data_IF_965018128746
#
_entry.id   IF_965018128746
#
_cell.length_a   1.000
_cell.length_b   1.000
_cell.length_c   1.000
_cell.angle_alpha   90.00
_cell.angle_beta   90.00
_cell.angle_gamma   90.00
#
_symmetry.space_group_name_H-M   'P 1'
#
loop_
_entity.id
_entity.type
_entity.pdbx_description
1 polymer ?
#
# COMPACT_ATOMS: atom_id res chain seq x y z
N UNK A 1 -21.60 -16.72 3.36
CA UNK A 1 -20.42 -16.76 3.36
C UNK A 1 -20.06 -15.11 4.21
N UNK A 2 -19.59 -14.84 5.07
CA UNK A 2 -19.45 -13.69 5.95
C UNK A 2 -18.12 -13.34 5.10
N UNK A 3 -17.43 -12.10 4.77
CA UNK A 3 -16.72 -11.41 3.99
C UNK A 3 -16.12 -11.18 5.54
N UNK A 4 -14.79 -11.16 5.91
CA UNK A 4 -13.79 -10.91 6.73
C UNK A 4 -13.35 -9.64 6.40
N UNK A 5 -13.98 -8.41 6.55
CA UNK A 5 -13.78 -7.42 6.67
C UNK A 5 -12.12 -6.67 7.55
N UNK A 6 -12.05 -7.31 8.13
CA UNK A 6 -10.13 -7.45 8.89
C UNK A 6 -9.77 -7.61 7.55
N UNK A 7 -9.70 -8.91 7.30
CA UNK A 7 -8.79 -9.18 6.12
C UNK A 7 -8.52 -8.08 4.96
N UNK A 8 -10.05 -7.82 4.48
CA UNK A 8 -9.73 -6.54 3.05
C UNK A 8 -9.28 -5.48 3.76
N UNK A 9 -9.50 -4.91 5.56
CA UNK A 9 -8.89 -3.45 5.55
C UNK A 9 -7.53 -3.71 5.33
N UNK A 10 -7.07 -4.73 5.84
CA UNK A 10 -5.28 -5.70 6.02
C UNK A 10 -5.12 -5.36 4.74
N UNK A 11 -5.52 -5.63 3.66
CA UNK A 11 -5.08 -5.36 2.26
C UNK A 11 -5.09 -3.86 1.95
N UNK A 12 -6.12 -2.95 2.23
CA UNK A 12 -6.01 -1.81 1.77
C UNK A 12 -4.81 -1.01 2.61
N UNK A 13 -4.59 -1.52 3.56
CA UNK A 13 -3.58 -0.83 4.94
C UNK A 13 -2.31 -1.03 4.40
N UNK A 14 -2.01 -2.42 4.12
CA UNK A 14 -0.51 -3.06 3.73
C UNK A 14 -0.28 -1.97 2.51
N UNK A 15 -1.18 -2.45 1.12
CA UNK A 15 -0.63 -1.57 -0.15
C UNK A 15 -0.64 0.21 0.31
N UNK A 16 -0.96 1.00 1.31
CA UNK A 16 -0.82 2.57 1.31
C UNK A 16 0.31 2.43 1.96
N UNK A 17 0.09 1.50 3.31
CA UNK A 17 2.02 1.64 3.91
C UNK A 17 2.88 1.53 2.59
N UNK A 18 2.96 0.31 2.06
CA UNK A 18 3.79 0.05 0.57
C UNK A 18 4.15 1.34 -0.50
N UNK A 19 3.01 2.10 -0.14
CA UNK A 19 2.92 3.02 -1.34
C UNK A 19 3.61 4.68 -0.65
N UNK A 20 3.32 4.83 0.40
CA UNK A 20 3.75 5.67 1.57
C UNK A 20 5.25 5.90 1.62
N UNK A 21 5.74 4.45 1.83
CA UNK A 21 7.40 4.57 2.36
C UNK A 21 8.48 5.21 1.25
N UNK A 22 8.88 5.60 1.72
CA UNK A 22 10.49 6.61 0.49
C UNK A 22 11.04 5.26 0.09
N UNK A 23 11.42 5.60 -1.20
CA UNK A 23 12.01 4.65 -2.36
C UNK A 23 12.45 3.80 -1.52
N UNK A 24 13.67 3.48 -1.01
CA UNK A 24 14.38 2.33 -0.45
C UNK A 24 13.29 1.60 0.28
N UNK A 25 12.58 1.89 0.93
CA UNK A 25 12.16 0.82 1.54
C UNK A 25 10.68 0.01 0.85
N UNK A 26 9.80 1.27 -0.39
CA UNK A 26 9.50 0.53 -1.10
C UNK A 26 9.88 -0.82 -2.08
N UNK A 27 11.16 -0.18 -2.66
CA UNK A 27 11.90 -1.49 -3.09
C UNK A 27 12.55 -2.76 -2.07
N UNK A 28 12.28 -3.05 -0.86
CA UNK A 28 12.76 -3.45 0.36
C UNK A 28 11.21 -4.17 0.38
N UNK A 29 10.03 -3.91 0.46
CA UNK A 29 9.03 -4.85 0.58
C UNK A 29 8.43 -4.85 -0.50
N UNK A 30 8.36 -4.95 -1.26
CA UNK A 30 8.06 -5.29 -2.51
C UNK A 30 8.93 -6.43 -3.34
N UNK A 31 10.03 -6.83 -2.63
CA UNK A 31 10.86 -7.52 -3.27
C UNK A 31 10.99 -9.20 -3.06
N UNK A 32 10.89 -10.00 -3.65
CA UNK A 32 11.41 -9.94 -5.11
C UNK A 32 10.98 -9.53 -6.69
N UNK A 33 9.26 -8.81 -6.36
CA UNK A 33 8.38 -8.40 -6.99
C UNK A 33 9.22 -7.13 -7.76
N UNK A 34 8.40 -6.95 -8.69
CA UNK A 34 8.26 -5.70 -9.82
C UNK A 34 7.86 -4.67 -8.60
N UNK A 35 8.46 -3.51 -8.33
CA UNK A 35 7.99 -2.46 -7.30
C UNK A 35 7.01 -1.63 -7.69
N UNK A 36 7.17 -1.10 -8.90
CA UNK A 36 5.97 -0.58 -9.66
C UNK A 36 4.62 -1.18 -10.08
N UNK A 37 5.27 -2.44 -10.32
CA UNK A 37 3.67 -3.10 -10.56
C UNK A 37 2.94 -3.15 -9.08
N UNK A 38 4.03 -4.18 -8.50
CA UNK A 38 2.96 -4.43 -6.91
C UNK A 38 2.65 -3.25 -6.69
N UNK A 39 3.27 -2.36 -6.40
CA UNK A 39 2.79 -1.35 -5.35
C UNK A 39 1.19 -0.47 -6.00
N UNK A 40 1.05 -0.65 -7.25
CA UNK A 40 0.23 -0.72 -8.44
C UNK A 40 -1.03 -0.77 -8.04
N UNK A 41 -0.55 -2.63 -8.56
CA UNK A 41 -1.88 -3.69 -8.77
C UNK A 41 -2.23 -4.20 -7.05
N UNK A 42 -1.21 -4.11 -5.77
CA UNK A 42 -1.83 -4.13 -4.41
C UNK A 42 -2.44 -2.73 -4.11
N UNK A 43 -2.35 -1.36 -4.30
CA UNK A 43 -3.43 -0.47 -4.21
C UNK A 43 -4.67 -0.99 -4.72
N UNK A 44 -4.81 -1.05 -5.77
CA UNK A 44 -6.02 -1.41 -6.84
C UNK A 44 -6.41 -2.05 -6.55
N UNK A 45 -6.15 -3.63 -6.12
CA UNK A 45 -6.93 -4.79 -5.58
C UNK A 45 -7.24 -4.34 -3.82
N UNK A 46 -6.48 -3.80 -2.94
CA UNK A 46 -6.75 -3.48 -1.70
C UNK A 46 -8.00 -2.46 -2.07
N UNK A 47 -7.96 -1.19 -2.76
CA UNK A 47 -8.99 -0.42 -2.75
C UNK A 47 -10.37 -1.05 -3.47
N UNK A 48 -10.02 -1.36 -4.62
CA UNK A 48 -11.34 -2.03 -4.92
C UNK A 48 -12.10 -3.13 -4.15
N UNK A 49 -11.30 -4.12 -3.45
CA UNK A 49 -11.93 -4.53 -1.94
C UNK A 49 -12.23 -4.45 -0.87
N UNK A 50 -12.06 -3.23 -0.90
CA UNK A 50 -12.41 -2.20 0.44
C UNK A 50 -13.70 -1.50 0.29
N UNK A 51 -13.69 -0.73 -0.88
CA UNK A 51 -14.83 -0.38 -1.22
C UNK A 51 -15.85 -1.04 -1.51
N UNK A 52 -15.93 -1.88 -2.00
CA UNK A 52 -16.74 -3.18 -1.89
C UNK A 52 -17.31 -3.84 -0.90
N UNK A 53 -16.60 -3.97 0.03
CA UNK A 53 -16.84 -4.90 1.38
C UNK A 53 -16.63 -3.83 3.14
N UNK A 54 -16.55 -2.83 2.88
CA UNK A 54 -16.29 -2.10 3.81
C UNK A 54 -16.33 -0.59 3.44
N UNK A 55 -17.15 0.03 2.61
CA UNK A 55 -17.69 1.55 2.38
C UNK A 55 -18.85 2.05 3.65
N UNK A 56 -18.49 1.49 4.44
CA UNK A 56 -19.09 1.76 5.48
C UNK A 56 -17.95 2.26 6.35
N UNK A 57 -16.97 1.93 6.45
CA UNK A 57 -15.67 2.58 7.23
C UNK A 57 -15.19 3.87 6.63
N UNK A 58 -15.80 4.35 5.33
CA UNK A 58 -15.19 5.46 4.53
C UNK A 58 -15.93 6.52 5.02
N UNK A 59 -15.27 7.80 5.16
CA UNK A 59 -15.77 9.27 5.11
C UNK A 59 -15.49 10.26 3.65
N UNK A 60 -15.88 10.52 3.33
CA UNK A 60 -15.38 11.75 2.42
C UNK A 60 -14.33 11.74 2.00
N UNK A 61 -13.73 11.96 3.28
CA UNK A 61 -11.91 12.91 3.02
C UNK A 61 -11.31 11.67 3.16
N UNK A 62 -11.41 10.23 3.09
CA UNK A 62 -10.83 9.03 3.04
C UNK A 62 -11.16 8.91 1.48
N UNK A 63 -12.28 8.76 1.34
CA UNK A 63 -12.80 8.49 -0.06
C UNK A 63 -12.42 9.12 -1.29
N UNK A 64 -12.70 10.66 -1.05
CA UNK A 64 -11.40 11.32 -1.39
C UNK A 64 -10.02 11.17 -1.93
N UNK A 65 -9.08 10.71 -1.26
CA UNK A 65 -8.04 10.26 -1.39
C UNK A 65 -8.16 9.59 -1.87
N UNK A 66 -8.46 8.05 -1.89
CA UNK A 66 -8.29 6.65 -2.23
C UNK A 66 -9.10 6.88 -3.91
N UNK A 67 -10.03 8.34 -4.11
CA UNK A 67 -9.72 8.44 -5.33
C UNK A 67 -8.79 9.41 -6.49
N UNK A 68 -8.43 10.33 -5.61
CA UNK A 68 -7.04 11.13 -6.18
C UNK A 68 -5.80 9.94 -6.21
N UNK A 69 -5.69 8.89 -5.39
CA UNK A 69 -4.77 8.05 -5.86
C UNK A 69 -4.70 7.21 -6.77
N UNK A 70 -5.77 7.02 -7.34
CA UNK A 70 -6.84 5.92 -8.47
C UNK A 70 -6.08 7.05 -9.77
N UNK A 71 -6.63 8.54 -9.05
CA UNK A 71 -6.91 8.73 -10.57
C UNK A 71 -4.85 9.28 -11.13
N UNK A 72 -3.95 9.32 -9.92
CA UNK A 72 -2.59 9.73 -9.99
C UNK A 72 -2.26 7.95 -10.36
N UNK A 73 -2.58 6.93 -10.43
CA UNK A 73 -1.97 5.77 -10.63
C UNK A 73 -2.45 6.13 -12.45
N UNK A 74 -3.79 6.14 -12.34
CA UNK A 74 -4.47 6.03 -14.43
C UNK A 74 -3.67 7.04 -15.21
N UNK A 75 -2.98 8.29 -14.27
CA UNK A 75 -2.31 9.22 -15.06
C UNK A 75 -1.06 9.22 -15.30
N UNK A 76 -0.41 7.42 -15.13
CA UNK A 76 1.06 7.16 -14.83
C UNK A 76 1.01 7.05 -16.54
N UNK A 77 2.23 7.58 -17.33
CA UNK A 77 2.70 7.02 -18.27
C UNK A 77 3.46 5.72 -18.07
N UNK A 78 3.78 4.79 -19.50
CA UNK A 78 4.58 3.68 -19.38
C UNK A 78 5.81 4.08 -18.93
N UNK A 79 6.20 4.82 -19.74
CA UNK A 79 7.24 5.79 -18.88
C UNK A 79 7.87 5.65 -17.95
N UNK A 80 6.50 5.94 -17.01
CA UNK A 80 6.51 5.72 -15.25
C UNK A 80 6.74 5.01 -14.66
N UNK A 81 6.38 3.81 -15.49
CA UNK A 81 6.57 1.97 -14.80
C UNK A 81 7.10 1.30 -15.25
N UNK A 82 8.08 1.59 -16.14
CA UNK A 82 9.18 0.44 -17.03
C UNK A 82 9.37 -0.64 -15.44
N UNK A 83 8.67 -1.95 -15.63
CA UNK A 83 8.69 -3.33 -15.56
C UNK A 83 10.56 -3.27 -14.87
N UNK A 84 10.10 -3.34 -13.36
CA UNK A 84 11.93 -4.16 -12.64
C UNK A 84 12.80 -2.70 -12.35
N UNK A 85 12.36 -1.67 -12.81
CA UNK A 85 13.35 -0.17 -12.65
C UNK A 85 12.95 0.49 -11.45
N UNK A 86 13.43 0.14 -10.30
CA UNK A 86 12.99 0.78 -9.56
C UNK A 86 13.68 2.78 -9.54
N UNK A 87 14.49 3.10 -10.31
CA UNK A 87 14.27 4.55 -10.93
C UNK A 87 13.09 4.98 -11.23
N UNK A 88 12.44 4.57 -11.24
CA UNK A 88 11.06 5.23 -11.78
C UNK A 88 10.02 5.91 -10.64
N UNK A 89 10.27 4.92 -9.18
CA UNK A 89 9.77 5.90 -8.39
C UNK A 89 10.47 7.06 -7.69
N UNK A 90 11.64 7.59 -8.31
CA UNK A 90 12.12 8.84 -8.54
C UNK A 90 11.33 10.31 -9.18
N UNK A 91 10.56 9.87 -10.12
CA UNK A 91 9.45 10.49 -10.89
C UNK A 91 8.25 11.35 -9.75
N UNK A 92 8.11 12.30 -10.33
CA UNK A 92 6.98 13.63 -9.44
C UNK A 92 6.09 12.57 -9.63
N UNK A 93 5.25 11.51 -10.27
CA UNK A 93 4.38 11.05 -9.74
C UNK A 93 4.40 10.59 -8.54
N UNK A 94 5.26 9.76 -8.95
CA UNK A 94 6.15 8.64 -7.53
C UNK A 94 5.71 9.49 -6.21
N UNK A 95 5.82 10.74 -6.12
CA UNK A 95 6.97 11.38 -4.86
C UNK A 95 4.74 11.61 -4.66
N UNK A 96 4.06 11.96 -5.60
CA UNK A 96 2.53 12.51 -5.42
C UNK A 96 1.70 11.34 -4.77
N UNK A 97 1.70 9.86 -5.43
CA UNK A 97 1.43 8.95 -4.14
C UNK A 97 1.74 8.50 -3.34
N UNK A 98 3.30 8.81 -2.79
CA UNK A 98 3.72 8.74 -1.57
C UNK A 98 3.17 9.61 -0.76
N UNK A 99 3.05 11.07 -0.92
CA UNK A 99 2.49 11.74 0.05
C UNK A 99 0.76 11.63 0.18
N UNK A 100 -0.33 11.36 -0.89
CA UNK A 100 -1.65 10.95 -0.96
C UNK A 100 -1.40 9.22 -0.22
N UNK A 101 -0.74 8.34 -0.47
CA UNK A 101 -0.90 7.48 0.45
C UNK A 101 -0.69 7.75 2.13
N UNK A 102 0.08 8.65 2.38
CA UNK A 102 0.78 9.26 3.93
C UNK A 102 -0.81 9.37 4.68
N UNK A 103 -1.78 10.64 3.56
CA UNK A 103 -2.81 11.10 3.86
C UNK A 103 -3.83 10.32 4.48
N UNK A 104 -3.74 9.21 3.31
CA UNK A 104 -4.85 8.28 3.25
C UNK A 104 -5.04 7.35 4.49
N UNK A 105 -3.45 7.01 4.99
CA UNK A 105 -3.06 6.02 5.83
C UNK A 105 -3.43 7.07 7.68
N UNK A 106 -3.63 8.19 6.95
CA UNK A 106 -3.74 9.17 8.41
C UNK A 106 -5.03 9.46 8.68
N UNK A 107 -6.15 9.50 7.60
CA UNK A 107 -7.71 9.77 7.57
C UNK A 107 -7.79 8.33 8.12
N UNK A 108 -7.68 6.95 7.32
CA UNK A 108 -8.09 5.74 8.11
C UNK A 108 -7.51 5.30 9.28
N UNK A 109 -6.54 6.01 10.06
CA UNK A 109 -6.41 5.82 11.26
C UNK A 109 -5.32 4.24 11.20
N UNK A 110 -4.49 4.20 10.45
CA UNK A 110 -3.71 3.75 10.20
C UNK A 110 -2.45 4.56 9.87
N UNK A 111 -1.96 5.97 10.35
CA UNK A 111 -0.49 6.09 10.77
C UNK A 111 0.75 5.16 10.82
N UNK A 112 0.51 4.95 12.11
CA UNK A 112 1.44 3.63 12.87
C UNK A 112 1.43 2.20 12.22
N UNK A 113 0.48 1.92 10.76
CA UNK A 113 0.84 0.34 10.38
C UNK A 113 2.37 0.59 9.76
N UNK A 114 2.38 -0.94 10.11
CA UNK A 114 4.07 -1.32 9.35
C UNK A 114 3.84 -2.33 8.81
N UNK A 115 4.76 -2.41 7.55
CA UNK A 115 4.60 -3.79 6.68
C UNK A 115 6.10 -4.13 6.38
N UNK A 116 6.22 -5.86 6.99
CA UNK A 116 7.06 -6.78 6.86
C UNK A 116 7.68 -6.81 5.94
N UNK A 117 9.11 -6.56 5.30
CA UNK A 117 9.47 -7.04 4.02
C UNK A 117 9.46 -8.76 3.66
N UNK A 118 9.01 -9.55 2.48
CA UNK A 118 9.49 -10.64 2.11
C UNK A 118 10.60 -10.94 2.73
N UNK A 119 11.17 -12.55 3.22
CA UNK A 119 12.14 -12.80 3.76
C UNK A 119 12.34 -14.15 2.73
N UNK A 120 13.51 -14.61 2.16
CA UNK A 120 13.49 -16.01 1.65
C UNK A 120 13.95 -16.89 2.16
N UNK A 121 12.99 -17.68 2.77
CA UNK A 121 12.78 -18.85 4.03
C UNK A 121 13.56 -20.09 3.09
N UNK A 122 13.00 -20.50 1.71
CA UNK A 122 13.86 -21.74 0.97
C UNK A 122 14.46 -21.03 -0.34
N UNK A 123 15.13 -21.69 -1.31
CA UNK A 123 15.65 -20.91 -2.22
C UNK A 123 14.17 -21.13 -3.06
N UNK A 124 14.14 -19.41 -3.33
CA UNK A 124 12.75 -19.25 -4.32
C UNK A 124 12.20 -18.92 -3.68
N UNK A 125 11.27 -19.34 -2.81
CA UNK A 125 10.50 -19.53 -1.47
C UNK A 125 10.49 -18.16 -0.48
N UNK A 126 9.54 -17.21 -0.81
CA UNK A 126 9.35 -15.91 -0.39
C UNK A 126 8.20 -15.80 0.24
N UNK A 127 8.02 -15.37 1.91
CA UNK A 127 7.32 -15.01 2.80
C UNK A 127 7.26 -13.88 3.38
N UNK A 128 5.99 -12.81 3.45
CA UNK A 128 6.02 -11.70 4.31
C UNK A 128 5.53 -11.83 5.95
N UNK A 129 6.02 -11.35 6.95
CA UNK A 129 5.50 -11.47 8.22
C UNK A 129 4.27 -11.30 8.30
N UNK A 130 3.59 -11.28 9.35
CA UNK A 130 1.95 -10.67 9.51
C UNK A 130 2.38 -9.06 10.03
N UNK A 131 2.03 -8.28 9.26
CA UNK A 131 1.82 -6.81 9.68
C UNK A 131 1.37 -6.63 10.89
N UNK A 132 2.12 -6.12 12.05
CA UNK A 132 1.41 -6.15 13.30
C UNK A 132 1.25 -4.97 13.28
N UNK A 133 -0.23 -4.23 13.41
CA UNK A 133 -0.67 -3.03 14.43
C UNK A 133 0.22 -2.62 15.58
N UNK A 134 1.43 -2.27 16.08
CA UNK A 134 1.88 -1.90 17.35
C UNK A 134 0.74 -0.80 17.99
N UNK A 135 0.16 -1.81 18.72
CA UNK A 135 -0.87 -1.12 19.94
C UNK A 135 0.45 -0.63 20.89
N UNK A 136 -0.17 0.92 20.80
CA UNK A 136 0.91 1.48 21.57
C UNK A 136 0.56 1.14 23.27
N UNK A 137 -0.03 0.22 23.67
CA UNK A 137 0.02 -0.09 24.73
C UNK A 137 0.74 -0.93 26.07
N UNK A 138 1.84 -0.33 26.37
CA UNK A 138 2.56 -1.33 27.50
C UNK A 138 2.90 -0.17 27.81
N UNK A 139 2.46 0.58 28.69
CA UNK A 139 3.02 1.33 29.80
C UNK A 139 3.06 0.11 31.40
N UNK A 140 4.42 -0.05 31.57
CA UNK A 140 4.29 -0.64 32.81
C UNK A 140 5.69 0.38 33.62
#
# INVERSE_FOLDING_TARGET
>A
MTVDKELIAGLLRDALVALALPKPEQVRVTHPGCVTCDLIEDFTHGRLCFVQSCSDRLDESSTSLLAQIDSTIDDLTNDDCVCFDSAMLDRPPWASLRALATDALDALGWADAKLDAYTETEPGVWRRGNSAIVDGSDVE
#
